data_IF_822267514875
#
_entry.id   IF_822267514875
#
_cell.length_a   1.000
_cell.length_b   1.000
_cell.length_c   1.000
_cell.angle_alpha   90.00
_cell.angle_beta   90.00
_cell.angle_gamma   90.00
#
_symmetry.space_group_name_H-M   'P 1'
#
loop_
_entity.id
_entity.type
_entity.pdbx_description
1 polymer ?
#
# COMPACT_ATOMS: atom_id res chain seq x y z
N UNK A 1 13.29 -10.33 10.06
CA UNK A 1 11.73 -10.26 9.98
C UNK A 1 11.23 -9.50 8.52
N UNK A 2 10.70 -9.40 7.45
CA UNK A 2 10.02 -9.02 7.11
C UNK A 2 8.58 -8.49 6.80
N UNK A 3 8.05 -7.47 6.73
CA UNK A 3 6.54 -6.85 6.85
C UNK A 3 5.43 -7.01 5.40
N UNK A 4 4.50 -7.48 5.51
CA UNK A 4 3.48 -7.57 4.76
C UNK A 4 2.47 -6.46 4.56
N UNK A 5 2.39 -6.08 3.71
CA UNK A 5 1.12 -5.00 3.64
C UNK A 5 -0.04 -5.52 2.49
N UNK A 6 -1.37 -5.10 2.35
CA UNK A 6 -2.58 -4.94 1.58
C UNK A 6 -2.57 -3.92 1.49
N UNK A 7 -2.85 -3.07 0.33
CA UNK A 7 -3.78 -2.15 -0.24
C UNK A 7 -5.06 -2.32 -0.54
N UNK A 8 -6.21 -2.63 0.71
CA UNK A 8 -7.45 -3.02 0.60
C UNK A 8 -8.03 -2.30 -0.24
N UNK A 9 -8.32 -2.32 -1.68
CA UNK A 9 -8.96 -1.53 -2.35
C UNK A 9 -9.26 -2.40 -3.50
N UNK A 10 -10.59 -1.93 -4.22
CA UNK A 10 -11.15 -2.48 -5.34
C UNK A 10 -10.48 -1.80 -6.51
N UNK A 11 -11.00 -2.97 -7.37
CA UNK A 11 -10.49 -2.78 -9.21
C UNK A 11 -10.33 -1.20 -9.50
N UNK A 12 -11.30 -0.17 -8.74
CA UNK A 12 -12.08 0.89 -9.56
C UNK A 12 -11.56 2.26 -9.15
N UNK A 13 -10.60 1.56 -7.78
CA UNK A 13 -9.25 3.00 -6.76
C UNK A 13 -8.06 2.90 -8.01
N UNK A 14 -7.76 2.36 -8.45
CA UNK A 14 -6.36 2.64 -8.82
C UNK A 14 -6.76 4.17 -10.26
N UNK A 15 -5.41 4.88 -9.88
CA UNK A 15 -5.78 6.01 -10.67
C UNK A 15 -5.68 5.70 -12.24
N UNK A 16 -5.04 4.54 -12.73
CA UNK A 16 -4.67 4.39 -13.72
C UNK A 16 -6.00 3.92 -14.53
N UNK A 17 -6.75 3.19 -13.28
CA UNK A 17 -8.07 2.61 -14.03
C UNK A 17 -9.64 3.70 -14.18
N UNK A 18 -9.73 4.80 -13.04
CA UNK A 18 -9.89 5.95 -12.53
C UNK A 18 -10.74 6.76 -13.99
N UNK A 19 -9.48 6.87 -14.80
CA UNK A 19 -9.22 7.98 -16.43
C UNK A 19 -10.00 7.46 -16.97
N UNK A 20 -10.52 5.67 -17.13
CA UNK A 20 -11.23 5.30 -17.59
C UNK A 20 -12.58 4.88 -17.75
N UNK A 21 -12.82 4.77 -16.45
CA UNK A 21 -14.42 4.26 -16.12
C UNK A 21 -15.33 5.84 -15.57
N UNK A 22 -16.68 5.65 -15.11
CA UNK A 22 -17.62 6.86 -14.68
C UNK A 22 -16.50 6.67 -12.85
N UNK A 23 -17.31 7.93 -12.79
CA UNK A 23 -16.70 8.19 -10.56
C UNK A 23 -18.12 7.56 -10.49
N UNK A 24 -19.30 7.16 -10.76
CA UNK A 24 -20.67 6.76 -9.84
C UNK A 24 -21.22 4.86 -10.18
N UNK A 25 -21.40 4.55 -9.70
CA UNK A 25 -22.25 3.60 -10.00
C UNK A 25 -21.48 1.78 -9.62
N UNK A 26 -20.08 2.49 -9.25
CA UNK A 26 -19.19 1.37 -8.80
C UNK A 26 -19.92 0.84 -7.77
N UNK A 27 -19.64 -0.72 -7.87
CA UNK A 27 -19.66 -1.82 -6.42
C UNK A 27 -18.64 -1.94 -6.16
N UNK A 28 -18.68 -2.06 -4.51
CA UNK A 28 -17.07 -2.92 -4.15
C UNK A 28 -17.12 -4.73 -4.39
N UNK A 29 -16.30 -4.81 -5.11
CA UNK A 29 -16.66 -6.50 -5.23
C UNK A 29 -15.55 -7.07 -5.20
N UNK A 30 -13.84 -6.46 -4.57
CA UNK A 30 -13.39 -7.06 -3.28
C UNK A 30 -14.19 -7.60 -2.52
N UNK A 31 -14.67 -7.16 -2.21
CA UNK A 31 -15.12 -7.84 -0.26
C UNK A 31 -15.85 -8.66 -0.56
N UNK A 32 -15.80 -10.07 -2.06
CA UNK A 32 -16.41 -10.80 -1.91
C UNK A 32 -15.04 -11.81 -2.34
N UNK A 33 -13.77 -11.04 -2.57
CA UNK A 33 -12.89 -11.66 -2.47
C UNK A 33 -11.84 -11.86 -1.36
N UNK A 34 -12.23 -11.41 -0.07
CA UNK A 34 -11.59 -11.28 1.21
C UNK A 34 -11.21 -12.16 1.77
N UNK A 35 -12.40 -13.53 1.52
CA UNK A 35 -12.43 -14.70 2.09
C UNK A 35 -10.83 -15.46 1.25
N UNK A 36 -10.53 -15.51 0.59
CA UNK A 36 -9.70 -16.30 -0.59
C UNK A 36 -8.63 -15.46 -0.09
N UNK A 37 -8.19 -13.90 0.19
CA UNK A 37 -6.49 -13.26 0.86
C UNK A 37 -6.72 -13.87 2.16
N UNK A 38 -7.98 -13.78 2.88
CA UNK A 38 -7.48 -14.03 4.26
C UNK A 38 -7.04 -15.79 4.57
N UNK A 39 -8.11 -16.73 4.09
CA UNK A 39 -7.18 -17.51 3.13
C UNK A 39 -5.92 -17.95 3.08
N UNK A 40 -5.26 -17.47 2.19
CA UNK A 40 -4.33 -17.51 1.90
C UNK A 40 -2.96 -16.83 3.02
N UNK A 41 -3.29 -15.83 3.52
CA UNK A 41 -2.26 -15.83 4.97
C UNK A 41 -2.19 -16.45 5.77
N UNK A 42 -3.72 -17.55 6.08
CA UNK A 42 -4.10 -18.06 7.25
C UNK A 42 -2.85 -19.22 7.26
N UNK A 43 -3.24 -19.70 5.68
CA UNK A 43 -2.47 -21.25 5.17
C UNK A 43 -1.06 -20.79 4.96
N UNK A 44 -0.23 -19.68 5.19
CA UNK A 44 1.04 -19.51 5.40
C UNK A 44 1.56 -18.30 6.49
N UNK A 45 0.89 -18.78 7.61
CA UNK A 45 0.49 -18.44 9.32
C UNK A 45 0.76 -16.83 9.27
N UNK A 46 0.78 -15.78 7.77
CA UNK A 46 1.77 -14.97 7.86
C UNK A 46 0.46 -13.58 8.44
N UNK A 47 0.83 -12.59 8.94
CA UNK A 47 -0.04 -11.50 9.49
C UNK A 47 0.27 -10.30 8.29
N UNK A 48 -0.62 -9.75 8.83
CA UNK A 48 -0.40 -8.13 7.08
C UNK A 48 -1.03 -7.38 8.05
N UNK A 49 -0.89 -6.14 7.43
CA UNK A 49 -1.35 -4.55 7.78
C UNK A 49 -2.42 -4.69 6.81
N UNK A 50 -3.46 -4.32 6.85
CA UNK A 50 -4.41 -4.19 5.91
C UNK A 50 -4.70 -2.27 5.18
N UNK A 51 -3.91 -1.85 4.43
CA UNK A 51 -4.35 -0.18 4.29
C UNK A 51 -5.82 -0.09 3.45
N UNK A 52 -6.66 -0.07 4.30
CA UNK A 52 -8.03 0.01 3.55
C UNK A 52 -8.29 1.10 3.40
N UNK A 53 -8.95 1.16 2.28
CA UNK A 53 -10.09 2.69 1.65
C UNK A 53 -11.25 3.29 2.50
N UNK A 54 -10.91 3.73 3.13
CA UNK A 54 -12.63 3.95 4.09
C UNK A 54 -14.01 4.06 3.62
N UNK A 55 -14.25 4.02 2.05
CA UNK A 55 -15.67 3.77 1.45
C UNK A 55 -15.86 2.34 1.67
N UNK A 56 -14.96 1.51 1.56
CA UNK A 56 -15.22 0.13 1.77
C UNK A 56 -15.69 -0.98 3.49
N UNK A 57 -15.47 0.20 4.41
CA UNK A 57 -15.53 0.26 5.67
C UNK A 57 -17.26 0.89 5.57
N UNK A 58 -17.13 2.04 5.10
CA UNK A 58 -18.79 2.45 5.27
C UNK A 58 -19.97 1.18 4.39
N UNK A 59 -19.50 0.98 3.27
CA UNK A 59 -19.86 -0.25 2.61
C UNK A 59 -20.49 -1.62 3.30
N UNK A 60 -19.71 -1.75 4.17
CA UNK A 60 -19.48 -3.11 4.62
C UNK A 60 -18.69 -3.35 5.73
N UNK A 61 -19.28 -2.52 7.06
CA UNK A 61 -18.64 -2.22 8.57
C UNK A 61 -18.30 -3.45 9.02
N UNK A 62 -18.83 -4.66 8.73
CA UNK A 62 -18.31 -5.93 9.03
C UNK A 62 -16.68 -6.28 8.83
N UNK A 63 -15.94 -5.88 7.85
CA UNK A 63 -15.09 -5.81 7.03
C UNK A 63 -13.81 -5.69 8.31
N UNK A 64 -13.87 -4.93 9.38
CA UNK A 64 -13.19 -3.77 10.50
C UNK A 64 -12.92 -5.79 11.33
N UNK A 65 -14.28 -6.36 11.75
CA UNK A 65 -13.97 -7.33 12.72
C UNK A 65 -13.10 -8.26 12.35
N UNK A 66 -13.76 -8.94 10.32
CA UNK A 66 -13.61 -9.74 9.78
C UNK A 66 -11.50 -9.89 9.59
N UNK A 67 -11.02 -8.83 9.45
CA UNK A 67 -9.44 -8.23 9.35
C UNK A 67 -9.00 -8.29 10.53
N UNK A 68 -9.80 -7.73 11.63
CA UNK A 68 -8.96 -7.67 12.87
C UNK A 68 -9.05 -9.24 13.45
N UNK A 69 -9.59 -9.93 13.87
CA UNK A 69 -10.19 -11.56 14.37
C UNK A 69 -9.48 -12.22 13.63
N UNK A 70 -9.04 -12.51 12.45
CA UNK A 70 -7.81 -12.69 11.96
C UNK A 70 -6.54 -12.35 12.50
N UNK A 71 -6.14 -11.71 12.93
CA UNK A 71 -5.38 -10.84 13.87
C UNK A 71 -4.73 -10.22 12.71
N UNK A 72 -4.91 -9.75 11.80
CA UNK A 72 -4.43 -8.67 11.09
C UNK A 72 -4.45 -7.03 11.61
N UNK A 73 -3.69 -6.24 10.91
CA UNK A 73 -3.78 -4.98 11.76
C UNK A 73 -4.34 -4.02 10.34
N UNK A 74 -5.46 -3.41 10.75
CA UNK A 74 -5.97 -2.26 9.71
C UNK A 74 -5.11 -0.74 9.71
N UNK A 75 -4.98 -0.25 8.66
CA UNK A 75 -4.43 1.24 8.10
C UNK A 75 -5.61 1.76 7.95
N UNK A 76 -5.19 3.35 7.35
CA UNK A 76 -5.95 4.04 6.84
C UNK A 76 -5.40 4.31 5.26
N UNK A 77 -5.88 4.54 4.17
CA UNK A 77 -5.48 4.41 3.22
C UNK A 77 -6.60 5.90 2.48
N UNK A 78 -7.06 6.92 2.68
CA UNK A 78 -7.67 7.86 2.78
C UNK A 78 -8.92 7.25 2.03
N UNK A 79 -10.49 7.75 2.34
CA UNK A 79 -11.58 7.59 2.55
C UNK A 79 -11.93 7.04 0.95
N UNK A 80 -11.80 7.50 -0.85
CA UNK A 80 -11.87 7.18 -1.32
C UNK A 80 -10.65 7.25 -2.58
N UNK A 81 -9.40 6.96 -2.24
CA UNK A 81 -8.04 6.27 -2.64
C UNK A 81 -7.78 7.56 -3.69
N UNK A 82 -7.94 8.83 -2.70
CA UNK A 82 -7.66 9.88 -3.42
C UNK A 82 -5.67 10.44 -3.13
N UNK A 83 -4.94 11.02 -3.54
CA UNK A 83 -4.05 11.02 -4.10
C UNK A 83 -4.02 12.54 -2.82
N UNK A 84 -2.86 12.78 -1.98
CA UNK A 84 -2.65 13.61 -0.87
C UNK A 84 -1.90 14.32 -1.81
N UNK A 85 -1.28 14.43 -2.63
CA UNK A 85 -0.64 15.88 -3.12
C UNK A 85 -1.69 16.42 -4.57
N UNK A 86 -3.14 15.48 -4.27
CA UNK A 86 -3.92 16.63 -5.33
C UNK A 86 -4.50 17.69 -4.72
N UNK A 87 -4.91 19.04 -5.81
CA UNK A 87 -5.82 20.20 -5.24
C UNK A 87 -6.47 19.85 -4.26
N UNK A 88 -6.80 21.17 -3.40
CA UNK A 88 -7.70 21.16 -2.19
C UNK A 88 -7.97 19.97 -1.19
N UNK A 89 -6.94 18.85 -1.43
CA UNK A 89 -7.32 17.16 -0.72
C UNK A 89 -7.05 18.17 1.05
N UNK A 90 -5.63 18.54 1.00
CA UNK A 90 -5.79 19.60 2.13
C UNK A 90 -6.33 19.76 2.82
N UNK A 91 -7.51 20.23 2.29
CA UNK A 91 -8.94 20.47 3.44
C UNK A 91 -9.87 19.67 3.90
N UNK A 92 -9.62 18.46 3.40
CA UNK A 92 -10.51 17.44 3.88
C UNK A 92 -9.63 16.07 4.39
N UNK A 93 -8.37 16.02 4.58
CA UNK A 93 -7.69 15.03 4.93
C UNK A 93 -8.05 15.05 6.26
N UNK A 94 -8.14 16.15 7.12
CA UNK A 94 -8.08 16.10 9.16
C UNK A 94 -9.93 15.22 9.09
N UNK A 95 -10.68 15.48 8.13
CA UNK A 95 -12.12 15.45 8.46
C UNK A 95 -11.84 13.71 7.89
N UNK A 96 -11.34 13.41 6.95
CA UNK A 96 -11.39 12.20 6.41
C UNK A 96 -10.53 11.35 7.58
N UNK A 97 -9.34 11.70 8.06
CA UNK A 97 -8.45 10.91 9.51
C UNK A 97 -9.46 10.99 10.60
N UNK A 98 -10.32 11.70 10.76
CA UNK A 98 -11.88 11.59 11.61
C UNK A 98 -12.66 10.43 11.42
N UNK A 99 -13.00 10.69 10.02
CA UNK A 99 -14.07 9.81 9.50
C UNK A 99 -13.51 8.06 9.87
N UNK A 100 -12.48 8.04 9.33
CA UNK A 100 -12.05 6.53 9.50
C UNK A 100 -11.18 6.07 10.90
N UNK A 101 -11.34 7.03 11.68
CA UNK A 101 -10.94 6.85 13.00
C UNK A 101 -12.59 6.50 13.76
N UNK A 102 -13.36 7.04 13.32
CA UNK A 102 -14.90 6.43 13.98
C UNK A 102 -15.22 5.12 13.49
N UNK A 103 -15.01 4.75 11.90
CA UNK A 103 -14.93 3.22 11.15
C UNK A 103 -14.34 2.10 11.97
N UNK A 104 -13.13 2.72 12.48
CA UNK A 104 -12.33 1.57 13.34
C UNK A 104 -12.52 1.63 14.72
N UNK A 105 -13.00 2.33 15.16
CA UNK A 105 -13.49 2.54 16.77
C UNK A 105 -11.67 2.77 17.19
N UNK A 106 -10.87 3.83 16.77
CA UNK A 106 -9.70 4.10 17.15
C UNK A 106 -8.46 3.16 16.50
N UNK A 107 -8.66 1.90 16.04
CA UNK A 107 -7.60 0.73 16.13
C UNK A 107 -6.98 0.67 15.15
N UNK A 108 -6.90 2.01 14.35
CA UNK A 108 -5.77 2.23 12.83
C UNK A 108 -4.80 3.16 13.19
N UNK A 109 -3.59 3.20 13.62
CA UNK A 109 -2.38 3.50 13.65
C UNK A 109 -1.46 4.35 12.78
N UNK A 110 -1.70 3.49 11.20
CA UNK A 110 -0.65 3.15 10.50
C UNK A 110 -1.70 4.19 9.28
N UNK A 111 -0.42 4.35 8.40
CA UNK A 111 -1.14 5.36 7.25
C UNK A 111 -0.42 4.93 5.53
N UNK A 112 -1.35 4.73 4.82
CA UNK A 112 -0.42 4.91 3.40
C UNK A 112 -1.29 5.48 2.05
N UNK A 113 0.15 6.62 1.64
CA UNK A 113 -0.44 7.35 0.72
C UNK A 113 -1.27 6.40 -0.59
N UNK A 114 -2.54 6.65 -1.06
CA UNK A 114 -2.33 6.05 -2.40
C UNK A 114 -1.82 6.83 -3.37
N UNK A 115 -1.02 5.44 -4.19
CA UNK A 115 -0.11 5.89 -5.51
C UNK A 115 1.10 6.10 -4.71
N UNK A 116 1.28 6.25 -3.05
CA UNK A 116 2.73 6.75 -2.74
C UNK A 116 2.75 7.93 -3.13
N UNK A 117 1.76 8.72 -3.10
CA UNK A 117 1.49 10.46 -3.23
C UNK A 117 2.25 10.89 -2.35
N UNK A 118 3.10 10.39 -1.25
CA UNK A 118 3.76 11.61 -0.48
C UNK A 118 5.01 11.96 -0.51
N UNK A 119 5.21 13.46 -0.79
CA UNK A 119 6.28 14.26 -1.41
C UNK A 119 6.24 15.35 -0.92
N UNK A 120 7.31 16.46 -0.89
CA UNK A 120 7.44 17.55 -0.31
C UNK A 120 6.14 18.78 -0.31
N UNK A 121 5.45 18.16 -1.43
CA UNK A 121 4.02 19.05 -1.46
C UNK A 121 2.90 18.65 -0.51
N UNK A 122 3.06 17.79 -0.60
CA UNK A 122 1.68 16.31 0.25
C UNK A 122 2.55 16.32 1.91
N UNK A 123 3.95 17.12 2.04
CA UNK A 123 4.03 16.47 3.52
C UNK A 123 3.26 17.34 4.64
N UNK A 124 2.85 18.16 4.62
CA UNK A 124 2.03 18.90 5.64
C UNK A 124 0.83 17.37 6.35
N UNK A 125 1.27 16.47 5.46
CA UNK A 125 0.32 15.19 5.91
C UNK A 125 0.79 14.65 7.49
N UNK A 126 1.69 15.00 7.73
CA UNK A 126 2.62 14.61 8.80
C UNK A 126 2.26 14.87 10.06
N UNK A 127 1.88 16.26 9.83
CA UNK A 127 1.37 17.23 11.38
C UNK A 127 -0.11 16.63 11.36
N UNK A 128 -0.57 16.05 10.11
CA UNK A 128 -2.04 15.60 11.01
C UNK A 128 -2.05 14.45 11.28
N UNK A 129 -1.34 13.60 10.60
CA UNK A 129 -1.40 11.98 11.49
C UNK A 129 -0.76 12.27 12.77
N UNK A 130 -0.03 13.15 12.82
CA UNK A 130 0.17 12.66 14.32
C UNK A 130 -0.84 13.77 15.33
N UNK A 131 -1.09 14.57 14.90
CA UNK A 131 -2.23 15.67 15.96
C UNK A 131 -3.46 14.09 15.73
N UNK A 132 -4.02 13.43 15.15
CA UNK A 132 -4.43 12.21 15.09
C UNK A 132 -4.07 10.47 15.76
N UNK A 133 -2.99 10.91 16.15
CA UNK A 133 -2.47 10.05 17.13
C UNK A 133 -2.21 8.64 15.72
N UNK A 134 -1.75 8.95 14.91
CA UNK A 134 -1.15 7.98 13.95
C UNK A 134 0.39 7.71 14.58
N UNK A 135 0.58 6.79 14.73
CA UNK A 135 2.42 6.09 14.98
C UNK A 135 3.68 6.18 14.08
N UNK A 136 2.41 5.41 12.44
CA UNK A 136 3.45 5.03 11.78
C UNK A 136 3.05 5.82 9.89
N UNK A 137 3.90 5.51 9.17
CA UNK A 137 3.58 5.59 8.02
C UNK A 137 4.61 4.34 7.05
N UNK A 138 3.74 4.02 5.68
CA UNK A 138 4.79 3.44 4.71
C UNK A 138 4.01 4.17 3.52
N UNK A 139 4.43 5.13 3.36
CA UNK A 139 4.18 5.59 2.04
C UNK A 139 5.73 6.15 0.92
N UNK A 140 6.78 6.11 1.97
CA UNK A 140 7.71 6.91 1.28
C UNK A 140 8.35 5.17 0.17
N UNK A 141 8.73 5.52 -1.06
CA UNK A 141 9.55 4.52 -2.05
C UNK A 141 10.98 5.02 -2.01
N UNK A 142 12.09 4.49 -1.57
CA UNK A 142 13.35 5.14 -2.08
C UNK A 142 14.33 4.83 -3.52
N UNK A 143 12.86 5.04 -4.53
CA UNK A 143 13.31 4.39 -5.96
C UNK A 143 12.87 5.69 -6.65
N UNK A 144 13.42 6.18 -7.77
CA UNK A 144 12.84 7.16 -8.61
C UNK A 144 12.00 6.31 -9.48
N UNK A 145 10.59 7.31 -9.81
CA UNK A 145 9.54 6.50 -10.61
C UNK A 145 9.33 7.71 -11.29
N UNK A 146 8.43 7.00 -12.55
CA UNK A 146 7.17 8.21 -13.26
C UNK A 146 6.58 8.68 -12.57
N UNK A 147 6.09 8.15 -11.47
CA UNK A 147 5.05 8.53 -10.88
C UNK A 147 4.93 8.92 -9.66
N UNK A 148 5.93 8.32 -8.94
CA UNK A 148 6.29 8.51 -7.43
C UNK A 148 7.66 7.92 -6.68
N UNK A 149 8.12 8.57 -5.64
CA UNK A 149 9.24 7.72 -5.20
C UNK A 149 10.15 9.06 -4.16
N UNK A 150 10.85 8.96 -3.34
CA UNK A 150 11.75 9.99 -2.63
C UNK A 150 13.10 9.28 -3.14
N UNK A 151 13.86 9.37 -3.77
CA UNK A 151 15.40 8.41 -4.73
C UNK A 151 16.07 8.65 -3.41
N UNK A 152 16.14 9.56 -2.70
CA UNK A 152 17.60 9.44 -1.72
C UNK A 152 17.17 9.12 -0.02
N UNK A 153 15.63 8.98 0.14
CA UNK A 153 15.16 8.63 1.65
C UNK A 153 16.17 7.28 2.12
N UNK A 154 15.72 6.71 3.90
CA UNK A 154 16.17 5.84 3.65
C UNK A 154 15.80 4.52 3.21
N UNK A 155 16.45 3.33 3.42
CA UNK A 155 15.74 2.21 3.34
C UNK A 155 15.64 1.47 4.20
N UNK A 156 15.61 1.91 5.83
CA UNK A 156 15.05 1.12 7.28
C UNK A 156 14.26 2.01 7.55
N UNK A 157 13.67 1.27 8.43
CA UNK A 157 12.50 2.55 8.83
C UNK A 157 13.24 3.30 9.70
N UNK A 158 12.59 4.58 9.71
CA UNK A 158 13.12 6.26 10.22
C UNK A 158 11.77 6.63 10.60
N UNK A 159 11.98 8.38 11.46
CA UNK A 159 10.99 9.14 11.80
C UNK A 159 11.06 10.31 10.83
N UNK A 160 9.94 10.66 10.36
CA UNK A 160 9.72 11.69 9.30
C UNK A 160 9.00 12.64 10.36
N UNK A 161 9.40 13.76 9.76
CA UNK A 161 8.41 15.19 9.88
C UNK A 161 8.33 15.55 8.57
N UNK A 162 7.46 16.87 8.34
CA UNK A 162 7.18 17.74 7.47
C UNK A 162 8.29 18.08 6.43
N UNK A 163 9.01 18.37 7.56
CA UNK A 163 10.28 19.00 6.81
C UNK A 163 11.41 17.81 6.46
N UNK A 164 11.44 16.80 6.70
CA UNK A 164 12.26 15.83 6.77
C UNK A 164 11.46 14.69 6.35
N UNK A 165 11.54 14.25 5.10
CA UNK A 165 10.87 12.76 4.49
C UNK A 165 11.67 11.92 3.81
N UNK A 166 13.02 12.51 3.87
CA UNK A 166 14.28 11.58 3.57
C UNK A 166 15.08 10.87 4.20
N UNK A 167 15.15 11.30 5.66
CA UNK A 167 16.37 11.04 6.25
C UNK A 167 15.84 10.97 7.74
N UNK A 168 16.48 10.15 8.93
CA UNK A 168 15.81 10.32 10.22
C UNK A 168 15.70 11.57 10.99
N UNK A 169 14.92 11.98 11.41
CA UNK A 169 14.72 13.17 12.21
C UNK A 169 14.52 12.83 14.03
N UNK A 170 15.15 13.38 14.83
CA UNK A 170 14.89 13.49 15.84
C UNK A 170 13.35 13.91 16.63
N UNK A 171 13.05 14.63 15.95
CA UNK A 171 11.44 15.37 16.10
C UNK A 171 10.58 14.53 15.64
N UNK A 172 10.85 13.95 14.76
CA UNK A 172 9.31 12.71 14.42
C UNK A 172 9.15 12.29 15.31
N UNK A 173 7.73 11.70 15.12
CA UNK A 173 7.01 10.86 15.76
C UNK A 173 6.62 10.28 15.17
N UNK A 174 6.00 10.01 13.85
CA UNK A 174 5.75 8.99 12.91
C UNK A 174 7.10 8.71 12.49
N UNK A 175 7.08 7.37 12.33
CA UNK A 175 7.50 6.22 12.29
C UNK A 175 7.81 5.70 10.25
N UNK A 176 8.23 5.92 9.59
CA UNK A 176 8.16 5.70 8.16
C UNK A 176 8.96 4.09 8.25
N UNK A 177 7.83 3.40 7.62
CA UNK A 177 8.35 2.16 6.87
C UNK A 177 8.65 1.79 5.61
N UNK A 178 10.07 2.69 4.81
CA UNK A 178 9.74 2.76 3.07
C UNK A 178 9.33 1.47 2.40
N UNK A 179 9.12 1.35 1.73
CA UNK A 179 9.17 0.37 0.67
C UNK A 179 10.45 -0.45 0.07
N UNK A 180 10.34 -1.95 -0.08
CA UNK A 180 11.27 -2.43 -0.38
C UNK A 180 11.88 -2.04 -1.94
N UNK A 181 13.58 -1.48 -1.98
CA UNK A 181 13.87 -1.18 -3.21
C UNK A 181 15.32 -2.45 -3.61
N UNK A 182 15.62 -2.80 -4.42
CA UNK A 182 16.67 -3.11 -5.67
C UNK A 182 17.43 -2.03 -6.29
N UNK A 183 18.53 -3.25 -6.53
CA UNK A 183 19.07 -2.54 -7.60
C UNK A 183 19.04 -3.15 -8.97
N UNK A 184 18.62 -2.84 -10.01
CA UNK A 184 18.44 -4.01 -11.59
C UNK A 184 18.90 -2.53 -12.13
N UNK A 185 20.19 -3.49 -13.18
CA UNK A 185 20.55 -2.65 -14.72
C UNK A 185 21.16 -1.57 -13.90
N UNK A 186 22.05 -1.38 -12.43
CA UNK A 186 22.67 -0.03 -12.22
C UNK A 186 21.49 0.75 -11.40
N UNK A 187 20.24 0.68 -11.84
CA UNK A 187 19.31 1.81 -11.22
C UNK A 187 18.41 0.90 -10.14
N UNK A 188 18.18 1.84 -9.25
CA UNK A 188 17.69 1.68 -7.84
C UNK A 188 16.08 1.86 -8.31
N UNK A 189 15.14 0.40 -8.36
CA UNK A 189 13.92 0.40 -8.84
C UNK A 189 13.39 -0.15 -7.27
N UNK A 190 11.96 -0.16 -7.32
CA UNK A 190 10.91 -0.79 -6.56
C UNK A 190 10.95 -2.45 -6.89
N UNK A 191 10.68 -2.92 -5.31
CA UNK A 191 10.83 -4.47 -5.59
C UNK A 191 9.56 -5.14 -4.45
N UNK A 192 8.97 -3.98 -4.19
CA UNK A 192 8.22 -4.40 -2.97
C UNK A 192 6.57 -4.50 -3.55
N UNK A 193 6.29 -4.55 -4.61
CA UNK A 193 5.09 -5.18 -5.01
C UNK A 193 4.46 -4.59 -6.18
N UNK A 194 2.94 -4.77 -6.26
CA UNK A 194 2.37 -4.14 -7.73
C UNK A 194 3.06 -4.57 -8.71
N UNK A 195 3.01 -3.93 -9.83
CA UNK A 195 3.48 -3.85 -11.08
C UNK A 195 5.15 -4.20 -11.18
N UNK A 196 5.71 -4.06 -10.33
CA UNK A 196 6.92 -4.96 -10.39
C UNK A 196 7.02 -5.75 -10.15
N UNK A 197 6.40 -6.41 -8.96
CA UNK A 197 6.34 -8.00 -8.37
C UNK A 197 5.24 -8.71 -9.91
N UNK A 198 4.67 -8.21 -10.72
CA UNK A 198 4.05 -9.01 -11.50
C UNK A 198 4.89 -8.90 -12.76
N UNK A 199 6.28 -8.20 -13.05
CA UNK A 199 7.05 -7.73 -14.12
C UNK A 199 8.71 -8.51 -14.10
N UNK A 200 9.15 -7.92 -12.66
CA UNK A 200 10.29 -8.83 -12.12
C UNK A 200 10.50 -9.98 -11.75
N UNK A 201 11.73 -11.11 -11.98
CA UNK A 201 11.75 -12.08 -11.75
C UNK A 201 11.44 -12.43 -10.34
N UNK A 202 10.93 -13.18 -10.16
CA UNK A 202 10.63 -13.39 -8.32
C UNK A 202 12.02 -13.96 -7.80
N UNK A 203 13.35 -14.72 -8.69
CA UNK A 203 14.38 -14.76 -7.89
C UNK A 203 14.93 -13.23 -7.48
N UNK A 204 14.82 -12.34 -8.15
CA UNK A 204 15.30 -10.90 -7.87
C UNK A 204 14.84 -10.09 -6.62
N UNK A 205 13.80 -10.83 -6.74
CA UNK A 205 12.56 -9.87 -5.38
C UNK A 205 13.06 -10.70 -4.05
N UNK A 206 13.23 -12.39 -4.26
CA UNK A 206 14.27 -13.12 -3.53
C UNK A 206 15.65 -11.94 -3.07
N UNK A 207 15.96 -12.20 -3.65
CA UNK A 207 17.36 -11.82 -3.12
C UNK A 207 17.51 -10.63 -2.62
N UNK A 208 16.83 -9.57 -3.42
CA UNK A 208 16.25 -8.33 -2.75
C UNK A 208 16.12 -8.27 -0.99
N UNK A 209 14.75 -8.97 -1.02
CA UNK A 209 14.82 -9.19 0.71
C UNK A 209 15.85 -10.06 1.26
N UNK A 210 16.97 -11.19 0.84
CA UNK A 210 17.72 -11.52 1.66
C UNK A 210 18.74 -10.36 2.08
N UNK A 211 19.14 -9.84 1.12
CA UNK A 211 20.07 -8.19 1.24
C UNK A 211 19.45 -7.67 2.42
N UNK A 212 17.96 -7.47 2.72
CA UNK A 212 17.69 -6.24 3.52
C UNK A 212 17.74 -7.33 5.04
N UNK A 213 17.43 -8.75 4.86
CA UNK A 213 17.67 -9.62 6.17
C UNK A 213 19.39 -9.69 6.74
N UNK A 214 20.17 -9.62 5.68
CA UNK A 214 21.63 -9.16 5.78
C UNK A 214 21.98 -8.31 6.63
N UNK A 215 21.28 -7.46 6.37
CA UNK A 215 21.49 -6.09 7.02
C UNK A 215 20.67 -5.65 8.14
N UNK A 216 19.81 -6.54 8.72
CA UNK A 216 18.95 -6.72 9.85
C UNK A 216 17.83 -5.19 9.74
N UNK A 217 17.57 -5.34 8.10
CA UNK A 217 16.15 -4.22 8.00
C UNK A 217 15.22 -4.79 7.39
N UNK A 218 14.03 -4.62 8.17
CA UNK A 218 12.72 -5.07 7.64
C UNK A 218 12.49 -4.99 6.10
N UNK A 219 12.36 -6.00 5.20
CA UNK A 219 11.56 -5.74 4.09
C UNK A 219 10.25 -5.69 3.86
N UNK A 220 9.90 -4.36 3.47
CA UNK A 220 8.88 -3.72 3.30
C UNK A 220 7.74 -4.25 2.18
N UNK A 221 7.13 -5.23 2.10
CA UNK A 221 6.70 -5.66 1.03
C UNK A 221 5.18 -5.62 0.88
N UNK A 222 4.86 -5.01 -0.55
CA UNK A 222 3.19 -4.68 -0.69
C UNK A 222 2.11 -5.44 -1.62
N UNK A 223 1.05 -5.46 -1.82
CA UNK A 223 0.19 -6.48 -2.77
C UNK A 223 -0.96 -5.66 -2.60
N UNK A 224 -1.81 -5.19 -3.72
CA UNK A 224 -2.90 -4.97 -3.91
C UNK A 224 -4.18 -6.10 -4.09
N UNK A 225 -5.02 -5.93 -3.51
CA UNK A 225 -6.12 -7.03 -2.93
C UNK A 225 -6.77 -7.43 -4.35
N UNK A 226 -7.21 -6.76 -5.18
CA UNK A 226 -7.64 -6.87 -6.28
C UNK A 226 -6.74 -7.55 -7.20
N UNK A 227 -5.11 -7.88 -7.20
CA UNK A 227 -4.06 -8.40 -7.76
C UNK A 227 -4.24 -10.36 -7.08
N UNK A 228 -4.71 -9.82 -5.81
CA UNK A 228 -4.77 -11.49 -5.55
C UNK A 228 -6.33 -11.87 -5.80
N UNK A 229 -6.96 -11.26 -6.11
CA UNK A 229 -8.67 -11.96 -6.82
C UNK A 229 -8.99 -11.26 -8.16
N UNK A 230 -8.07 -11.57 -9.44
CA UNK A 230 -8.03 -10.87 -10.23
C UNK A 230 -9.46 -11.52 -11.00
N UNK A 231 -10.32 -12.71 -10.43
CA UNK A 231 -11.70 -12.82 -10.90
C UNK A 231 -12.97 -11.75 -10.66
N UNK A 232 -11.83 -10.82 -9.66
CA UNK A 232 -13.24 -9.95 -9.64
C UNK A 232 -12.79 -8.68 -10.37
N UNK A 233 -11.95 -8.57 -11.05
CA UNK A 233 -10.92 -7.38 -12.19
C UNK A 233 -11.89 -7.72 -13.26
N UNK A 234 -13.12 -6.07 -13.90
CA UNK A 234 -13.31 -6.49 -14.93
C UNK A 234 -12.38 -6.01 -16.16
N UNK A 235 -12.27 -6.47 -17.54
CA UNK A 235 -11.84 -5.61 -18.53
C UNK A 235 -12.18 -4.48 -18.72
N UNK A 236 -11.32 -3.61 -19.18
CA UNK A 236 -11.40 -2.15 -19.46
C UNK A 236 -11.03 -1.53 -21.01
N UNK A 237 -11.82 -1.44 -21.10
CA UNK A 237 -10.83 -0.68 -22.63
C UNK A 237 -9.96 0.94 -22.04
N UNK A 238 -8.60 0.96 -22.53
CA UNK A 238 -7.46 1.59 -22.11
C UNK A 238 -6.64 1.84 -22.79
N UNK A 239 -5.97 2.84 -22.85
CA UNK A 239 -4.35 2.76 -23.71
C UNK A 239 -3.89 1.62 -23.90
N UNK A 240 -3.38 1.24 -24.74
CA UNK A 240 -2.29 -0.17 -24.62
C UNK A 240 -1.38 -0.15 -23.61
N UNK A 241 -0.35 0.98 -23.04
CA UNK A 241 0.52 1.55 -22.05
C UNK A 241 -0.75 1.06 -20.81
N UNK A 242 -1.89 1.59 -20.88
CA UNK A 242 -2.28 1.50 -19.32
C UNK A 242 -2.46 0.42 -19.25
N UNK A 243 -3.08 -0.42 -20.17
CA UNK A 243 -3.71 -2.32 -20.29
C UNK A 243 -2.65 -2.79 -19.66
N UNK A 244 -1.10 -2.38 -20.28
CA UNK A 244 0.23 -3.31 -20.23
C UNK A 244 -0.01 -2.94 -18.77
N UNK A 245 0.35 -2.04 -18.29
CA UNK A 245 0.32 -1.81 -16.96
C UNK A 245 -0.46 -2.51 -15.56
N UNK A 246 -1.86 -2.18 -16.24
CA UNK A 246 -2.93 -2.80 -15.19
C UNK A 246 -3.07 -4.44 -15.55
N UNK A 247 -2.86 -5.12 -16.37
CA UNK A 247 -3.28 -6.25 -16.27
C UNK A 247 -2.02 -7.31 -16.99
N UNK A 248 -0.74 -7.13 -17.22
CA UNK A 248 0.17 -7.85 -17.27
C UNK A 248 0.91 -8.54 -15.99
N UNK A 249 0.69 -10.09 -16.44
CA UNK A 249 0.78 -11.01 -15.56
C UNK A 249 -0.07 -11.37 -14.38
N UNK A 250 -1.03 -10.14 -14.25
CA UNK A 250 -2.14 -10.06 -13.02
C UNK A 250 -2.32 -12.03 -12.36
N UNK A 251 -2.97 -13.01 -13.33
CA UNK A 251 -3.15 -14.25 -13.22
C UNK A 251 -1.86 -14.83 -12.27
N UNK A 252 -0.76 -14.40 -12.27
CA UNK A 252 0.68 -15.49 -11.33
C UNK A 252 0.71 -14.89 -10.02
N UNK A 253 0.35 -13.34 -9.92
CA UNK A 253 0.67 -12.67 -8.74
C UNK A 253 0.57 -13.85 -7.47
N UNK A 254 -0.97 -14.42 -7.27
CA UNK A 254 -1.16 -15.47 -6.45
C UNK A 254 -0.21 -16.31 -6.40
N UNK A 255 0.24 -17.12 -7.25
CA UNK A 255 1.17 -18.06 -6.95
C UNK A 255 2.66 -17.29 -6.58
N UNK A 256 2.79 -16.95 -7.08
CA UNK A 256 4.10 -15.75 -6.57
C UNK A 256 4.12 -15.26 -4.77
N UNK A 257 3.49 -15.03 -4.82
CA UNK A 257 2.93 -14.95 -2.82
C UNK A 257 2.87 -16.15 -2.31
N UNK A 258 2.29 -17.05 -2.41
CA UNK A 258 2.42 -18.20 -2.24
C UNK A 258 3.39 -18.69 -1.76
N UNK A 259 4.24 -18.49 -2.69
CA UNK A 259 5.82 -18.75 -2.59
C UNK A 259 6.82 -17.37 -2.23
N UNK A 260 6.39 -16.61 -1.75
CA UNK A 260 7.70 -15.39 -1.30
C UNK A 260 6.77 -15.45 0.55
N UNK A 261 5.77 -15.84 0.57
CA UNK A 261 4.98 -15.87 1.82
C UNK A 261 5.78 -17.26 2.43
N UNK A 262 6.22 -18.50 1.86
CA UNK A 262 6.59 -19.57 2.27
C UNK A 262 8.15 -19.44 2.75
N UNK A 263 8.87 -18.40 2.63
CA UNK A 263 10.28 -18.04 2.59
C UNK A 263 10.92 -16.94 3.30
N UNK A 264 10.09 -15.91 3.44
CA UNK A 264 10.84 -14.67 3.61
C UNK A 264 9.58 -13.38 4.18
N UNK A 265 8.48 -13.77 4.28
CA UNK A 265 7.91 -13.19 5.04
C UNK A 265 6.71 -13.45 6.20
#
# INVERSE_FOLDING_TARGET
>A
MNILSIDFEDWFHPELIQKYISETGNKPEIIQGIDKILNLLRQKETKATFFVVGELLEYKPELLDLILDNGHEIGFHTMKHARIDSPNFREHFDNEVKNFAKLTNGKSKGFRAPSFSLNNDSAWVIDVLENNNYIYDSSVVPAKTSLYGIPNAETKPYKITRNSLESNSNEGKILEFPLLVTKFLGKKIPAAGGFYLRSLPLRTIEKAIRKYEERGIPGVFYIHSWELTPEFMPRIKMSKKDEFITYHNLEKVYKKMERLSLIHI
#
